data_IF_838515942824
#
_entry.id   IF_838515942824
#
_cell.length_a   1.000
_cell.length_b   1.000
_cell.length_c   1.000
_cell.angle_alpha   90.00
_cell.angle_beta   90.00
_cell.angle_gamma   90.00
#
_symmetry.space_group_name_H-M   'P 1'
#
loop_
_entity.id
_entity.type
_entity.pdbx_description
1 polymer ?
#
# COMPACT_ATOMS: atom_id res chain seq x y z
N UNK A 1 1.30 -11.45 -8.49
CA UNK A 1 2.37 -11.69 -9.46
C UNK A 1 3.33 -12.48 -9.33
N UNK A 2 4.62 -12.04 -9.55
CA UNK A 2 5.53 -13.57 -9.62
C UNK A 2 6.08 -13.26 -7.85
N UNK A 3 6.04 -11.80 -7.26
CA UNK A 3 6.65 -12.14 -6.17
C UNK A 3 5.65 -12.79 -4.64
N UNK A 4 4.48 -13.16 -5.02
CA UNK A 4 3.84 -13.80 -4.43
C UNK A 4 3.83 -15.16 -4.39
N UNK A 5 3.81 -15.52 -5.77
CA UNK A 5 4.40 -17.10 -5.96
C UNK A 5 5.58 -17.29 -5.06
N UNK A 6 6.43 -16.62 -5.19
CA UNK A 6 7.94 -16.75 -4.18
C UNK A 6 7.37 -16.96 -3.04
N UNK A 7 6.72 -15.73 -2.45
CA UNK A 7 6.23 -15.32 -1.12
C UNK A 7 5.89 -17.32 -0.70
N UNK A 8 4.63 -18.04 -1.95
CA UNK A 8 4.28 -18.42 -0.95
C UNK A 8 5.01 -19.98 -0.90
N UNK A 9 6.18 -20.03 -2.16
CA UNK A 9 6.98 -21.14 -2.09
C UNK A 9 7.80 -20.91 -0.74
N UNK A 10 8.43 -20.12 -0.76
CA UNK A 10 9.15 -19.90 0.99
C UNK A 10 8.30 -20.57 2.19
N UNK A 11 7.11 -19.92 2.25
CA UNK A 11 6.16 -20.48 3.31
C UNK A 11 5.75 -21.67 3.29
N UNK A 12 5.89 -22.90 2.02
CA UNK A 12 5.48 -24.10 1.90
C UNK A 12 6.71 -24.60 2.20
N UNK A 13 7.70 -23.84 1.98
CA UNK A 13 8.97 -24.83 2.50
C UNK A 13 9.59 -25.11 3.68
N UNK A 14 8.78 -23.58 4.67
CA UNK A 14 9.13 -23.59 6.23
C UNK A 14 7.82 -24.14 7.02
N UNK A 15 6.80 -24.52 6.26
CA UNK A 15 5.37 -24.99 6.94
C UNK A 15 5.35 -26.03 5.94
N UNK A 16 5.58 -27.17 5.81
CA UNK A 16 5.33 -28.50 4.75
C UNK A 16 3.36 -28.48 5.02
N UNK A 17 2.59 -27.86 5.88
CA UNK A 17 1.48 -28.48 6.58
C UNK A 17 0.45 -27.91 5.80
N UNK A 18 1.08 -26.22 5.13
CA UNK A 18 0.44 -25.25 4.64
C UNK A 18 -0.03 -26.08 2.99
N UNK A 19 -1.46 -26.70 3.14
CA UNK A 19 -1.62 -27.34 1.80
C UNK A 19 -2.05 -26.05 1.00
N UNK A 20 -1.70 -25.47 -0.09
CA UNK A 20 -2.56 -24.28 -0.62
C UNK A 20 -3.61 -24.80 -1.87
N UNK A 21 -4.87 -24.95 -1.14
CA UNK A 21 -6.23 -25.76 -2.28
C UNK A 21 -6.47 -24.40 -2.80
N UNK A 22 -6.15 -24.42 -4.15
CA UNK A 22 -6.47 -23.98 -5.24
C UNK A 22 -7.94 -23.78 -5.34
N UNK A 23 -8.92 -24.39 -5.20
CA UNK A 23 -10.20 -24.56 -4.88
C UNK A 23 -10.92 -23.46 -4.07
N UNK A 24 -10.36 -23.71 -2.48
CA UNK A 24 -10.58 -22.53 -1.44
C UNK A 24 -9.52 -21.05 -1.77
N UNK A 25 -8.85 -21.23 -2.23
CA UNK A 25 -8.30 -19.00 -2.70
C UNK A 25 -8.99 -18.93 -4.07
N UNK A 26 -9.34 -19.62 -4.88
CA UNK A 26 -10.46 -18.91 -5.93
C UNK A 26 -11.81 -18.76 -5.22
N UNK A 27 -12.40 -19.64 -4.09
CA UNK A 27 -13.78 -19.45 -3.81
C UNK A 27 -13.53 -18.42 -2.92
N UNK A 28 -12.59 -18.31 -1.89
CA UNK A 28 -12.11 -17.31 -1.42
C UNK A 28 -11.94 -15.97 -2.04
N UNK A 29 -11.35 -15.47 -2.76
CA UNK A 29 -11.29 -14.64 -3.68
C UNK A 29 -12.50 -13.87 -4.41
N UNK A 30 -13.77 -15.12 -5.03
CA UNK A 30 -14.69 -15.21 -5.78
C UNK A 30 -15.85 -14.28 -4.82
N UNK A 31 -16.05 -14.77 -3.83
CA UNK A 31 -16.99 -14.88 -2.57
C UNK A 31 -16.64 -12.95 -2.19
N UNK A 32 -15.14 -13.05 -1.49
CA UNK A 32 -14.70 -11.76 -1.43
C UNK A 32 -15.11 -10.22 -2.81
N UNK A 33 -14.85 -10.67 -3.83
CA UNK A 33 -15.34 -9.49 -4.92
C UNK A 33 -17.00 -9.80 -4.63
N UNK A 34 -17.71 -10.57 -4.70
CA UNK A 34 -19.16 -10.85 -4.73
C UNK A 34 -19.80 -9.82 -3.85
N UNK A 35 -19.18 -10.17 -2.44
CA UNK A 35 -19.37 -9.24 -1.40
C UNK A 35 -19.47 -8.21 -1.64
N UNK A 36 -17.76 -7.70 -1.84
CA UNK A 36 -17.23 -6.10 -1.99
C UNK A 36 -18.30 -5.53 -2.74
N UNK A 37 -19.14 -6.15 -4.37
CA UNK A 37 -20.41 -5.49 -5.02
C UNK A 37 -21.10 -5.25 -4.47
N UNK A 38 -21.78 -6.14 -3.59
CA UNK A 38 -22.77 -6.10 -2.73
C UNK A 38 -22.89 -4.98 -1.76
N UNK A 39 -21.77 -5.01 -1.03
CA UNK A 39 -21.97 -3.77 -0.13
C UNK A 39 -22.01 -2.35 -0.83
N UNK A 40 -20.82 -2.47 -2.14
CA UNK A 40 -21.23 -1.03 -2.60
C UNK A 40 -22.47 -0.43 -3.05
N UNK A 41 -23.11 -1.40 -3.32
CA UNK A 41 -24.52 -1.21 -4.20
C UNK A 41 -25.20 -0.04 -3.38
N UNK A 42 -25.26 -0.47 -2.09
CA UNK A 42 -26.26 0.50 -1.36
C UNK A 42 -25.79 2.15 -0.93
N UNK A 43 -24.38 2.36 -1.31
CA UNK A 43 -23.52 3.57 -1.13
C UNK A 43 -22.98 3.78 -2.50
N UNK A 44 -23.50 3.28 -3.53
CA UNK A 44 -23.33 3.73 -4.74
C UNK A 44 -23.50 5.32 -4.84
N UNK A 45 -25.07 5.67 -4.90
CA UNK A 45 -25.50 6.88 -5.14
C UNK A 45 -24.48 8.03 -4.37
N UNK A 46 -23.92 7.58 -2.83
CA UNK A 46 -23.33 8.47 -2.62
C UNK A 46 -21.85 8.51 -3.03
N UNK A 47 -21.32 8.42 -3.04
CA UNK A 47 -19.94 7.61 -3.75
C UNK A 47 -19.88 8.77 -4.76
N UNK A 48 -20.92 8.43 -6.32
CA UNK A 48 -20.87 8.53 -7.57
C UNK A 48 -21.34 9.61 -7.37
N UNK A 49 -22.16 9.68 -6.99
CA UNK A 49 -23.24 10.94 -7.10
C UNK A 49 -23.23 11.93 -5.91
N UNK A 50 -23.23 12.43 -4.96
CA UNK A 50 -22.91 13.51 -3.64
C UNK A 50 -22.09 13.53 -3.33
N UNK A 51 -20.79 12.86 -3.37
CA UNK A 51 -19.73 12.95 -3.29
C UNK A 51 -18.80 12.90 -4.32
N UNK A 52 -18.92 13.03 -5.69
CA UNK A 52 -18.65 13.09 -6.63
C UNK A 52 -17.46 14.67 -6.90
N UNK A 53 -15.98 14.34 -7.16
CA UNK A 53 -15.17 14.96 -7.58
C UNK A 53 -14.55 15.73 -5.62
N UNK A 54 -15.39 14.96 -4.63
CA UNK A 54 -15.19 15.93 -3.15
C UNK A 54 -13.81 14.86 -3.11
N UNK A 55 -13.57 13.04 -3.31
CA UNK A 55 -12.60 12.05 -3.39
C UNK A 55 -11.76 12.03 -4.37
N UNK A 56 -10.01 11.58 -4.23
CA UNK A 56 -9.37 11.08 -5.09
C UNK A 56 -9.34 9.93 -5.53
N UNK A 57 -10.20 9.31 -6.68
CA UNK A 57 -10.18 8.08 -6.66
C UNK A 57 -9.03 7.55 -7.69
N UNK A 58 -7.81 7.73 -6.77
CA UNK A 58 -6.34 7.38 -7.89
C UNK A 58 -6.41 6.86 -9.26
N UNK A 59 -6.97 5.21 -8.67
CA UNK A 59 -6.86 4.09 -9.42
C UNK A 59 -7.95 4.13 -10.55
N UNK A 60 -9.28 4.41 -9.71
CA UNK A 60 -10.34 4.82 -10.98
C UNK A 60 -9.88 5.86 -11.85
N UNK A 61 -10.04 6.94 -11.37
CA UNK A 61 -9.47 7.98 -12.35
C UNK A 61 -7.87 7.75 -13.35
N UNK A 62 -7.12 7.35 -12.98
CA UNK A 62 -5.94 6.60 -14.24
C UNK A 62 -7.15 5.43 -15.01
N UNK A 63 -7.60 4.40 -14.63
CA UNK A 63 -8.08 4.02 -15.36
C UNK A 63 -9.30 4.40 -16.41
N UNK A 64 -10.00 5.76 -15.78
CA UNK A 64 -10.98 6.03 -16.87
C UNK A 64 -10.06 6.40 -17.79
N UNK A 65 -9.23 7.58 -17.49
CA UNK A 65 -8.19 7.86 -18.42
C UNK A 65 -7.24 7.50 -19.44
N UNK A 66 -6.92 6.16 -19.01
CA UNK A 66 -6.87 5.21 -20.05
C UNK A 66 -7.33 4.90 -20.83
N UNK A 67 -8.92 4.75 -20.84
CA UNK A 67 -10.07 4.25 -21.74
C UNK A 67 -10.59 5.42 -22.59
N UNK A 68 -10.14 6.34 -21.92
CA UNK A 68 -10.87 7.73 -22.76
C UNK A 68 -9.70 8.24 -23.76
N UNK A 69 -8.49 7.64 -23.23
CA UNK A 69 -7.13 7.99 -24.33
C UNK A 69 -6.98 7.04 -25.41
N UNK A 70 -7.63 6.02 -25.03
CA UNK A 70 -7.83 5.22 -25.90
C UNK A 70 -9.34 5.15 -27.07
N UNK A 71 -10.22 5.75 -26.79
CA UNK A 71 -11.38 5.93 -27.66
C UNK A 71 -11.21 7.16 -28.60
N UNK A 72 -10.25 8.31 -27.81
CA UNK A 72 -9.65 8.85 -28.93
C UNK A 72 -8.52 9.03 -29.54
N UNK A 73 -8.28 8.13 -29.97
CA UNK A 73 -7.32 7.39 -30.88
C UNK A 73 -6.38 8.48 -31.69
N UNK A 74 -5.15 8.96 -31.11
CA UNK A 74 -4.27 9.66 -31.66
C UNK A 74 -3.90 10.56 -30.75
N UNK A 75 -3.32 11.77 -30.82
CA UNK A 75 -2.20 12.60 -30.22
C UNK A 75 -2.09 11.93 -28.51
N UNK A 76 -3.43 11.73 -27.80
CA UNK A 76 -3.17 11.04 -26.53
C UNK A 76 -2.43 10.05 -26.39
N UNK A 77 -2.51 8.79 -26.94
CA UNK A 77 -2.25 7.44 -26.68
C UNK A 77 -0.86 7.77 -26.56
N UNK A 78 0.19 8.70 -27.41
CA UNK A 78 1.35 8.52 -27.51
C UNK A 78 2.12 8.84 -25.82
N UNK A 79 1.97 9.61 -25.53
CA UNK A 79 2.25 9.80 -24.22
C UNK A 79 2.28 8.86 -23.07
N UNK A 80 0.83 7.97 -23.37
CA UNK A 80 0.55 7.13 -22.72
C UNK A 80 1.19 5.96 -22.62
N UNK A 81 2.01 5.35 -23.99
CA UNK A 81 2.52 4.27 -24.86
C UNK A 81 4.06 4.91 -23.82
N UNK A 82 4.57 6.10 -24.38
CA UNK A 82 5.59 6.39 -23.74
C UNK A 82 6.12 5.96 -22.41
N UNK A 83 4.86 7.02 -21.62
CA UNK A 83 5.21 7.06 -19.89
C UNK A 83 4.99 5.68 -19.42
N UNK A 84 4.05 4.72 -19.98
CA UNK A 84 4.63 2.96 -19.77
C UNK A 84 5.84 2.57 -19.85
N UNK A 85 5.96 2.81 -20.90
CA UNK A 85 7.72 2.09 -21.52
C UNK A 85 8.05 2.63 -20.42
N UNK A 86 8.52 3.84 -20.41
CA UNK A 86 9.58 4.68 -19.51
C UNK A 86 9.16 4.01 -18.16
N UNK A 87 8.00 3.78 -17.50
CA UNK A 87 7.75 3.45 -16.31
C UNK A 87 7.83 1.90 -16.01
N UNK A 88 7.42 1.45 -17.03
CA UNK A 88 8.10 -0.03 -17.14
C UNK A 88 9.28 -1.21 -17.88
N UNK A 89 10.23 0.27 -17.88
CA UNK A 89 11.76 0.34 -18.26
C UNK A 89 12.06 -0.04 -17.15
N UNK A 90 11.82 1.56 -16.24
CA UNK A 90 12.52 1.73 -15.01
C UNK A 90 12.46 0.48 -14.14
N UNK A 91 11.11 -0.27 -14.17
CA UNK A 91 10.83 -1.38 -12.76
C UNK A 91 11.27 -2.56 -13.26
N UNK A 92 11.23 -2.80 -15.00
CA UNK A 92 12.08 -3.63 -14.77
C UNK A 92 13.49 -4.12 -14.74
N UNK A 93 14.47 -2.71 -14.98
CA UNK A 93 15.44 -1.89 -14.31
C UNK A 93 15.91 -2.29 -13.30
N UNK A 94 15.15 -1.74 -12.10
CA UNK A 94 14.93 -2.39 -10.56
C UNK A 94 14.57 -3.60 -10.36
N UNK A 95 13.85 -4.23 -10.72
CA UNK A 95 13.49 -5.81 -10.52
C UNK A 95 14.45 -6.84 -10.95
N UNK A 96 14.59 -6.66 -11.99
CA UNK A 96 15.50 -7.61 -13.14
C UNK A 96 17.18 -7.33 -12.51
N UNK A 97 17.43 -6.41 -12.79
CA UNK A 97 19.25 -5.97 -12.16
C UNK A 97 19.59 -5.39 -10.87
N UNK A 98 18.67 -4.92 -10.15
CA UNK A 98 18.41 -4.46 -8.87
C UNK A 98 19.85 -3.31 -8.55
N UNK A 99 19.50 -2.83 -9.69
CA UNK A 99 20.38 -1.49 -9.49
C UNK A 99 20.70 -0.61 -8.46
N UNK A 100 19.55 -0.55 -7.93
CA UNK A 100 19.34 -0.26 -6.39
C UNK A 100 17.89 -0.78 -5.65
N UNK A 101 17.97 -0.54 -4.61
CA UNK A 101 16.62 -1.06 -3.85
C UNK A 101 15.66 -0.51 -4.15
N UNK A 102 14.40 -0.84 -4.67
CA UNK A 102 13.06 -0.82 -4.20
C UNK A 102 12.47 -0.10 -3.43
N UNK A 103 12.85 -0.19 -2.05
CA UNK A 103 12.58 0.07 -0.67
C UNK A 103 14.20 1.13 -0.26
N UNK A 104 14.26 2.18 -0.33
CA UNK A 104 15.36 3.16 0.20
C UNK A 104 15.24 2.87 1.80
N UNK A 105 16.40 2.29 2.24
CA UNK A 105 16.05 2.28 4.15
C UNK A 105 17.52 3.56 4.64
N UNK A 106 17.10 3.65 5.72
CA UNK A 106 17.92 4.46 6.30
C UNK A 106 18.85 2.88 7.32
N UNK A 107 18.68 1.76 7.08
CA UNK A 107 19.42 1.22 7.58
C UNK A 107 20.83 0.53 6.61
N UNK A 108 20.82 1.58 5.59
CA UNK A 108 21.66 1.09 4.33
C UNK A 108 22.60 1.74 5.09
N UNK A 109 22.83 2.96 6.16
CA UNK A 109 24.16 4.01 6.70
C UNK A 109 24.38 3.01 8.12
N UNK A 110 25.09 3.03 8.01
CA UNK A 110 25.66 2.21 9.42
C UNK A 110 24.93 3.33 10.72
N UNK A 111 25.04 4.30 10.88
CA UNK A 111 24.34 5.43 12.00
C UNK A 111 22.87 5.05 11.89
N UNK A 112 22.32 4.61 10.94
CA UNK A 112 20.93 4.14 11.05
C UNK A 112 20.15 3.24 11.69
N UNK A 113 21.21 1.97 11.41
CA UNK A 113 20.94 1.02 12.00
C UNK A 113 21.31 1.18 13.71
N UNK A 114 21.82 2.22 13.93
CA UNK A 114 22.04 2.01 15.48
C UNK A 114 21.20 2.95 15.58
N UNK A 115 20.13 3.76 14.93
CA UNK A 115 18.87 4.59 15.39
C UNK A 115 17.83 3.49 15.88
N UNK A 116 17.98 2.59 14.08
CA UNK A 116 16.79 1.15 14.43
C UNK A 116 16.62 0.67 15.84
N UNK A 117 17.95 0.07 15.74
CA UNK A 117 18.24 -0.60 17.25
C UNK A 117 17.63 -0.11 18.49
N UNK A 118 18.52 1.49 18.64
CA UNK A 118 18.21 2.27 19.85
C UNK A 118 16.93 2.84 19.88
N UNK A 119 16.49 3.91 19.09
CA UNK A 119 15.82 4.71 19.04
C UNK A 119 14.22 4.26 18.50
N UNK A 120 14.49 2.65 18.02
CA UNK A 120 13.27 2.12 17.10
C UNK A 120 13.05 2.96 15.95
N UNK A 121 13.35 3.67 15.39
CA UNK A 121 13.21 4.67 14.29
C UNK A 121 13.80 4.42 13.13
N UNK A 122 12.87 3.39 11.81
CA UNK A 122 13.47 3.24 10.52
C UNK A 122 12.59 4.32 9.57
N UNK A 123 13.21 5.28 8.47
CA UNK A 123 12.42 5.55 7.55
C UNK A 123 13.07 4.86 6.42
N UNK A 124 11.68 4.78 5.47
CA UNK A 124 11.46 4.02 4.28
C UNK A 124 10.93 4.90 3.34
N UNK A 125 11.52 4.67 1.76
CA UNK A 125 10.88 5.23 1.23
C UNK A 125 10.83 4.42 -0.33
N UNK A 126 9.58 4.03 -0.61
CA UNK A 126 9.39 3.30 -2.13
C UNK A 126 9.49 4.41 -3.29
N UNK A 127 10.58 3.72 -4.02
CA UNK A 127 10.79 4.02 -5.55
C UNK A 127 10.68 3.61 -6.40
N UNK A 128 9.41 2.49 -6.72
CA UNK A 128 8.56 2.63 -7.32
C UNK A 128 8.09 3.14 -8.28
N UNK A 129 8.04 2.86 -9.43
CA UNK A 129 7.07 3.98 -10.82
C UNK A 129 5.48 4.06 -10.27
N UNK A 130 5.00 3.15 -10.11
CA UNK A 130 3.84 3.17 -10.07
C UNK A 130 3.41 3.87 -8.57
N UNK A 131 4.49 3.92 -7.95
CA UNK A 131 4.22 4.75 -6.07
C UNK A 131 3.91 5.94 -6.63
N UNK A 132 5.07 6.51 -7.47
CA UNK A 132 5.06 7.82 -7.87
C UNK A 132 4.08 8.36 -8.49
N UNK A 133 3.91 7.59 -9.44
CA UNK A 133 2.06 7.66 -10.29
C UNK A 133 1.00 7.68 -9.93
N UNK A 134 0.97 7.02 -8.57
CA UNK A 134 -0.09 7.19 -8.05
C UNK A 134 -0.28 8.54 -6.90
N UNK A 135 1.01 8.65 -6.34
CA UNK A 135 1.26 10.35 -5.50
C UNK A 135 1.22 11.33 -6.30
N UNK A 136 1.26 10.92 -7.84
CA UNK A 136 0.94 12.37 -8.48
C UNK A 136 -0.39 12.51 -8.75
N UNK A 137 -1.00 11.59 -8.85
CA UNK A 137 -2.44 11.33 -8.93
C UNK A 137 -3.40 12.33 -8.08
N UNK A 138 -2.94 11.37 -6.84
CA UNK A 138 -3.80 11.41 -5.40
C UNK A 138 -3.49 13.28 -5.01
N UNK A 139 -2.41 13.32 -5.51
CA UNK A 139 -1.86 14.81 -5.01
C UNK A 139 -1.78 15.43 -3.65
N UNK A 140 -0.96 16.76 -3.98
CA UNK A 140 -0.15 17.06 -2.52
C UNK A 140 -1.15 16.84 -1.38
N UNK A 141 -1.89 17.61 -0.94
CA UNK A 141 -3.02 17.36 0.22
C UNK A 141 -2.96 16.09 0.69
N UNK A 142 -3.74 15.45 0.03
CA UNK A 142 -3.87 13.71 0.54
C UNK A 142 -2.04 13.02 0.45
N UNK A 143 -1.42 13.42 -0.26
CA UNK A 143 -0.21 12.98 0.47
C UNK A 143 0.84 12.90 1.33
N UNK A 144 0.46 14.53 1.69
CA UNK A 144 0.89 15.04 3.10
C UNK A 144 0.16 14.77 4.29
N UNK A 145 -1.17 14.31 3.92
CA UNK A 145 -2.06 13.41 5.03
C UNK A 145 -1.74 12.32 5.52
N UNK A 146 -0.86 10.89 3.94
CA UNK A 146 -0.65 9.86 4.40
C UNK A 146 0.74 10.20 4.91
N UNK A 147 1.73 10.64 4.40
CA UNK A 147 2.96 11.17 4.97
C UNK A 147 3.49 11.20 6.54
N UNK A 148 1.89 12.49 7.00
CA UNK A 148 2.08 12.33 8.38
C UNK A 148 1.58 11.38 9.16
N UNK A 149 0.81 10.76 9.00
CA UNK A 149 0.36 9.46 9.42
C UNK A 149 1.21 8.09 9.52
N UNK A 150 2.19 8.32 8.30
CA UNK A 150 3.25 7.28 8.26
C UNK A 150 4.34 7.63 9.38
N UNK A 151 4.67 9.04 9.05
CA UNK A 151 6.05 9.27 9.72
C UNK A 151 5.31 9.78 11.44
N UNK A 152 4.04 9.85 11.70
CA UNK A 152 3.45 9.71 12.81
C UNK A 152 3.62 7.74 13.82
N UNK A 153 3.50 7.15 13.21
CA UNK A 153 3.75 5.91 13.43
C UNK A 153 5.18 5.39 13.46
N UNK A 154 6.02 5.85 12.57
CA UNK A 154 7.28 5.68 12.62
C UNK A 154 8.06 6.12 13.19
N UNK A 155 7.67 7.52 14.03
CA UNK A 155 9.13 8.13 14.45
C UNK A 155 8.12 8.64 16.22
N UNK A 156 6.69 8.61 16.18
CA UNK A 156 6.39 8.14 17.61
C UNK A 156 5.83 6.98 18.22
N UNK A 157 4.89 6.45 17.30
CA UNK A 157 4.12 5.16 17.97
C UNK A 157 5.73 3.84 18.38
N UNK A 158 6.06 3.33 17.02
CA UNK A 158 6.84 2.47 17.21
C UNK A 158 8.34 2.60 18.58
N UNK A 159 8.64 4.16 18.59
CA UNK A 159 9.94 3.89 19.43
C UNK A 159 8.98 4.29 20.73
N UNK A 160 8.03 5.01 21.04
CA UNK A 160 7.06 4.66 22.29
C UNK A 160 6.75 3.05 22.89
N UNK A 161 6.59 2.33 22.21
CA UNK A 161 6.13 0.94 22.38
C UNK A 161 7.50 0.60 22.31
N UNK A 162 8.54 0.83 21.50
CA UNK A 162 9.89 -0.52 22.18
C UNK A 162 10.42 0.46 23.11
N UNK A 163 10.29 1.53 23.48
CA UNK A 163 10.66 2.48 24.53
C UNK A 163 10.52 1.62 26.31
N UNK A 164 9.13 0.81 26.51
CA UNK A 164 8.16 -0.23 27.54
C UNK A 164 9.15 -0.87 28.25
N UNK A 165 10.03 -0.51 29.31
CA UNK A 165 10.82 -1.33 30.02
C UNK A 165 9.98 -2.50 30.73
N UNK A 166 11.08 -3.59 30.26
CA UNK A 166 10.73 -5.14 30.80
C UNK A 166 9.01 -6.03 29.52
N UNK A 167 9.21 -5.09 28.93
CA UNK A 167 8.35 -5.73 27.23
C UNK A 167 9.32 -6.41 26.45
N UNK A 168 8.72 -7.57 25.56
CA UNK A 168 9.36 -8.22 24.32
C UNK A 168 9.74 -7.30 23.28
N UNK A 169 8.59 -6.36 23.63
CA UNK A 169 8.70 -4.97 22.35
C UNK A 169 10.00 -4.59 22.35
N UNK A 170 10.56 -4.01 23.62
CA UNK A 170 12.22 -3.29 23.64
C UNK A 170 13.09 -4.30 23.17
N UNK A 171 13.34 -5.57 22.74
CA UNK A 171 14.05 -6.72 22.11
C UNK A 171 13.88 -6.54 20.76
N UNK A 172 12.42 -6.35 20.45
CA UNK A 172 11.84 -6.76 19.02
C UNK A 172 12.02 -5.81 17.98
N UNK A 173 12.14 -5.68 16.73
CA UNK A 173 12.92 -5.17 15.98
C UNK A 173 11.85 -4.11 15.33
N UNK A 174 11.89 -2.92 14.94
CA UNK A 174 11.14 -1.47 14.60
C UNK A 174 10.08 -2.20 13.73
N UNK A 175 10.36 -3.11 12.46
CA UNK A 175 9.04 -3.64 11.57
C UNK A 175 8.11 -4.56 12.44
N UNK A 176 9.09 -5.48 13.09
CA UNK A 176 8.21 -6.45 13.89
C UNK A 176 7.12 -5.65 14.78
N UNK A 177 7.49 -4.79 15.59
CA UNK A 177 6.49 -3.72 16.53
C UNK A 177 5.49 -3.12 15.47
N UNK A 178 5.98 -2.81 14.62
CA UNK A 178 5.01 -2.19 12.92
C UNK A 178 3.91 -3.65 12.86
N UNK A 179 4.23 -4.47 12.22
CA UNK A 179 3.48 -5.90 11.98
C UNK A 179 2.63 -6.22 13.19
N UNK A 180 3.29 -6.17 14.54
CA UNK A 180 2.37 -6.73 15.43
C UNK A 180 1.75 -5.73 16.21
N UNK A 181 1.37 -4.20 16.29
CA UNK A 181 0.57 -3.23 16.38
C UNK A 181 0.20 -2.11 15.89
N UNK A 182 1.15 -1.63 15.23
CA UNK A 182 1.43 -0.50 14.35
C UNK A 182 0.56 -0.26 13.89
N UNK A 183 0.50 -1.44 12.46
CA UNK A 183 -0.81 -1.64 11.45
C UNK A 183 -2.11 -1.82 11.62
N UNK A 184 -2.56 -1.98 13.12
CA UNK A 184 -3.31 -1.90 13.59
C UNK A 184 -4.02 -1.09 14.13
N UNK A 185 -3.63 0.08 14.22
CA UNK A 185 -3.96 1.59 14.42
C UNK A 185 -4.38 1.49 13.01
N UNK A 186 -3.96 1.51 11.94
CA UNK A 186 -4.19 1.98 10.70
C UNK A 186 -5.67 0.93 10.26
N UNK A 187 -5.79 -0.42 10.32
CA UNK A 187 -6.63 -0.91 9.93
C UNK A 187 -8.26 -0.09 11.47
N UNK A 188 -7.90 -0.24 12.13
CA UNK A 188 -8.92 0.47 13.25
C UNK A 188 -9.13 1.83 12.56
N UNK A 189 -8.16 2.81 12.05
CA UNK A 189 -8.59 3.97 11.22
C UNK A 189 -9.82 4.32 10.42
N UNK A 190 -9.01 2.97 9.57
CA UNK A 190 -10.07 2.64 8.33
C UNK A 190 -11.28 2.10 8.36
N UNK A 191 -11.53 1.70 9.47
CA UNK A 191 -12.65 0.35 9.84
C UNK A 191 -13.60 2.02 10.48
N UNK A 192 -13.14 2.61 11.56
CA UNK A 192 -13.79 3.85 12.04
C UNK A 192 -13.90 5.16 10.93
N UNK A 193 -13.21 5.23 9.81
CA UNK A 193 -13.83 6.13 8.77
C UNK A 193 -14.94 5.75 8.17
N UNK A 194 -14.92 4.13 7.77
CA UNK A 194 -15.82 3.36 7.22
C UNK A 194 -17.13 3.41 7.84
N UNK A 195 -17.14 3.71 9.37
CA UNK A 195 -18.56 3.45 10.31
C UNK A 195 -19.12 4.54 10.23
N UNK A 196 -17.90 6.17 10.16
CA UNK A 196 -18.44 7.27 10.13
C UNK A 196 -19.12 7.51 8.50
N UNK A 197 -18.44 6.95 7.90
CA UNK A 197 -19.03 7.18 6.25
C UNK A 197 -20.40 6.46 6.42
N UNK A 198 -20.44 5.58 6.96
CA UNK A 198 -22.21 5.31 6.79
C UNK A 198 -23.51 5.88 7.42
N UNK A 199 -22.57 6.33 8.47
CA UNK A 199 -23.48 7.37 9.56
C UNK A 199 -23.90 8.97 8.57
N UNK A 200 -23.01 8.93 8.18
CA UNK A 200 -22.99 10.44 7.54
C UNK A 200 -23.79 10.30 6.09
N UNK A 201 -23.89 8.83 5.31
CA UNK A 201 -24.66 8.58 4.15
C UNK A 201 -26.16 8.67 4.61
N UNK A 202 -26.40 8.43 5.35
CA UNK A 202 -27.67 7.77 6.03
C UNK A 202 -28.58 8.79 6.46
#
# INVERSE_FOLDING_TARGET
>A
GLGDVYKRQILQAKYPELTVNFIEVFMSSLLGGILGILFLIPFRKYFVSDMHGKYPFPEATATTQVLVSGEKAGNQAKPLILAGLVGGLYDFCLSTFGWWSEVLTTRILPWGTEIANHAKMVFKVNTGAAVLGLGYIVGLKYCLIICSGSLFVWFVIIPLLGSIPGSELAAAAPEQIFTDYGRYIGIGGIAMAGVIGIIRSW
#
